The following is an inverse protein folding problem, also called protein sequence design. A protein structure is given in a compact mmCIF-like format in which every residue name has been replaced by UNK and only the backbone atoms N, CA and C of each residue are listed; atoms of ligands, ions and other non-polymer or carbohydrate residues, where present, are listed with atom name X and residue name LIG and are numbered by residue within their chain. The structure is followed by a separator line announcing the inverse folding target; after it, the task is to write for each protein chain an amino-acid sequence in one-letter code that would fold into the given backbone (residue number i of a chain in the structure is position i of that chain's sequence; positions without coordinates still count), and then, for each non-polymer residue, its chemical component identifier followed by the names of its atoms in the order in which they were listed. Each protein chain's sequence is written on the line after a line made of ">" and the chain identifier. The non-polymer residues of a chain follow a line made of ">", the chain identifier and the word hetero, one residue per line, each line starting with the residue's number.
data_IF_591701027825
#
_entry.id   IF_591701027825
#
_cell.length_a   1.000
_cell.length_b   1.000
_cell.length_c   1.000
_cell.angle_alpha   90.00
_cell.angle_beta   90.00
_cell.angle_gamma   90.00
#
_symmetry.space_group_name_H-M   'P 1'
#
loop_
_entity.id
_entity.type
_entity.pdbx_description
1 polymer ?
#
# COMPACT_ATOMS: atom_id res chain seq x y z
N UNK A 1 -0.50 -6.11 0.87
CA UNK A 1 -0.92 -4.83 1.87
C UNK A 1 -1.07 -3.36 1.24
N UNK A 2 -0.78 -2.93 0.40
CA UNK A 2 -1.59 -1.92 -0.73
C UNK A 2 -2.75 -2.14 -1.02
N UNK A 3 -2.95 -3.23 -1.40
CA UNK A 3 -4.63 -3.88 -1.91
C UNK A 3 -5.01 -3.43 -0.52
N UNK A 4 -4.68 -3.67 0.28
CA UNK A 4 -5.85 -3.88 1.70
C UNK A 4 -5.54 -2.81 1.87
N UNK A 5 -4.84 -1.79 2.05
CA UNK A 5 -5.11 -0.53 2.10
C UNK A 5 -6.08 0.35 1.53
N UNK A 6 -6.05 0.12 0.30
CA UNK A 6 -7.11 0.83 -0.90
C UNK A 6 -8.57 0.08 -0.37
N UNK A 7 -8.34 -0.98 0.11
CA UNK A 7 -10.16 -1.83 -0.12
C UNK A 7 -10.46 -1.21 1.14
N UNK A 8 -9.80 -1.33 2.36
CA UNK A 8 -10.20 -0.12 3.68
C UNK A 8 -10.54 1.48 3.30
N UNK A 9 -9.49 1.88 2.92
CA UNK A 9 -9.76 3.48 2.19
C UNK A 9 -11.74 3.33 1.36
N UNK A 10 -11.89 2.71 0.82
CA UNK A 10 -12.95 1.68 -0.27
C UNK A 10 -14.01 1.39 0.80
N UNK A 11 -13.73 1.15 1.61
CA UNK A 11 -15.13 0.46 2.35
C UNK A 11 -15.82 1.55 3.61
N UNK A 12 -14.52 2.65 3.31
CA UNK A 12 -14.79 3.83 4.75
C UNK A 12 -16.34 4.87 3.28
N UNK A 13 -15.41 4.37 1.98
CA UNK A 13 -16.74 5.31 0.93
C UNK A 13 -17.69 5.04 0.37
N UNK A 14 -17.76 3.18 0.91
CA UNK A 14 -19.06 2.28 0.67
C UNK A 14 -19.83 2.60 2.13
N UNK A 15 -19.27 3.03 3.18
CA UNK A 15 -20.27 2.63 4.23
C UNK A 15 -21.41 3.52 4.15
N UNK A 16 -22.29 2.88 4.58
CA UNK A 16 -23.72 3.82 4.65
C UNK A 16 -23.94 4.70 5.50
N UNK A 17 -23.01 4.25 6.63
CA UNK A 17 -22.80 5.34 7.98
C UNK A 17 -21.87 7.20 8.24
N UNK A 18 -20.88 6.53 7.13
CA UNK A 18 -20.51 8.18 6.48
C UNK A 18 -21.33 8.31 5.07
N UNK A 19 -21.39 10.40 5.05
CA UNK A 19 -21.68 11.18 4.71
C UNK A 19 -20.43 10.77 3.13
N UNK A 20 -18.77 11.40 3.77
CA UNK A 20 -17.32 11.00 3.42
C UNK A 20 -16.93 10.64 3.81
N UNK A 21 -16.07 9.49 3.41
CA UNK A 21 -15.32 8.10 3.56
C UNK A 21 -13.85 8.76 3.37
N UNK A 22 -12.63 8.09 3.65
CA UNK A 22 -11.30 8.63 3.31
C UNK A 22 -11.01 8.65 1.76
N UNK A 23 -10.17 9.36 2.10
CA UNK A 23 -9.43 10.49 0.42
C UNK A 23 -8.30 9.36 0.00
N UNK A 24 -7.89 10.06 -1.19
CA UNK A 24 -6.67 9.29 -1.76
C UNK A 24 -5.59 9.43 -0.86
N UNK A 25 -5.76 10.44 0.19
CA UNK A 25 -4.54 10.98 0.88
C UNK A 25 -4.49 10.42 1.88
N UNK A 26 -5.49 9.15 2.52
CA UNK A 26 -5.30 8.56 3.73
C UNK A 26 -4.71 7.47 3.33
N UNK A 27 -4.68 6.61 1.76
CA UNK A 27 -3.60 5.75 1.45
C UNK A 27 -2.17 5.89 1.69
N UNK A 28 -1.63 7.64 1.49
CA UNK A 28 -0.55 7.47 1.61
C UNK A 28 -0.39 7.51 2.93
N UNK A 29 -0.90 8.13 3.59
CA UNK A 29 -0.46 8.42 5.29
C UNK A 29 -0.70 6.75 6.11
N UNK A 30 -1.43 6.05 5.65
CA UNK A 30 -1.31 4.35 5.40
C UNK A 30 0.13 3.60 5.25
N UNK A 31 0.57 3.80 4.25
CA UNK A 31 1.69 3.76 3.61
C UNK A 31 2.75 4.21 4.23
N UNK A 32 3.23 5.51 4.59
CA UNK A 32 3.99 5.93 5.39
C UNK A 32 4.18 5.42 6.73
N UNK A 33 3.13 5.36 7.17
CA UNK A 33 2.87 5.20 8.95
C UNK A 33 2.92 3.92 8.77
N UNK A 34 2.28 2.72 8.28
CA UNK A 34 2.85 1.15 8.14
C UNK A 34 4.59 1.28 7.99
N UNK A 35 5.08 1.74 7.16
CA UNK A 35 6.76 1.89 6.98
C UNK A 35 7.45 1.88 8.27
N UNK A 36 6.66 3.17 8.93
CA UNK A 36 7.27 3.56 10.13
C UNK A 36 6.94 2.53 11.16
N UNK A 37 5.65 2.27 11.24
CA UNK A 37 5.60 1.13 12.40
C UNK A 37 6.47 -0.38 12.14
N UNK A 38 6.52 -0.43 10.89
CA UNK A 38 7.34 -1.47 10.74
C UNK A 38 8.23 -1.40 10.80
N UNK A 39 9.19 -0.64 10.48
CA UNK A 39 10.71 0.06 11.30
C UNK A 39 10.46 0.10 12.71
N UNK A 40 9.86 0.79 13.33
CA UNK A 40 9.75 0.63 14.67
C UNK A 40 9.92 -0.67 15.78
N UNK A 41 9.30 -1.49 14.59
CA UNK A 41 9.20 -2.70 15.23
C UNK A 41 10.94 -3.87 14.44
N UNK A 42 11.63 -3.25 13.97
CA UNK A 42 12.58 -4.35 13.73
C UNK A 42 12.01 -5.28 12.26
N UNK A 43 11.22 -4.75 11.72
CA UNK A 43 10.75 -5.44 10.20
C UNK A 43 11.40 -4.19 9.24
N UNK A 44 11.33 -5.19 8.28
CA UNK A 44 11.36 -4.47 6.52
C UNK A 44 10.72 -4.53 5.85
N UNK A 45 9.43 -4.95 6.43
CA UNK A 45 8.25 -4.93 5.59
C UNK A 45 6.82 -4.61 6.46
N UNK A 46 5.71 -4.39 5.90
CA UNK A 46 4.60 -3.92 6.52
C UNK A 46 3.68 -5.29 6.18
N UNK A 47 3.26 -5.49 7.78
CA UNK A 47 2.21 -6.42 8.00
C UNK A 47 0.84 -5.54 7.77
N UNK A 48 -0.83 -6.39 7.83
CA UNK A 48 -1.73 -5.93 7.63
C UNK A 48 -2.08 -5.47 9.24
N UNK A 49 -1.42 -5.93 10.35
CA UNK A 49 -1.59 -5.57 11.57
C UNK A 49 -1.13 -4.51 11.87
N UNK A 50 0.05 -3.68 11.19
CA UNK A 50 0.58 -2.25 10.98
C UNK A 50 -0.03 -1.69 10.53
N UNK A 51 -1.20 -1.62 9.38
CA UNK A 51 -2.29 -0.94 8.99
C UNK A 51 -3.53 -1.17 9.75
N UNK A 52 -3.68 -1.91 10.18
CA UNK A 52 -4.91 -2.02 11.24
C UNK A 52 -4.94 -1.09 12.29
N UNK A 53 -3.82 -1.06 12.79
CA UNK A 53 -3.42 -0.18 14.59
C UNK A 53 -2.99 0.91 13.83
N UNK A 54 -2.97 1.98 12.33
CA UNK A 54 -3.18 2.60 11.98
C UNK A 54 -4.46 3.44 11.48
N UNK A 55 -5.76 2.79 11.35
CA UNK A 55 -7.22 2.96 11.11
C UNK A 55 -7.40 4.00 11.49
N UNK A 56 -7.63 4.16 12.81
CA UNK A 56 -7.77 5.02 13.40
C UNK A 56 -7.47 6.21 13.76
N UNK A 57 -5.87 7.01 14.01
CA UNK A 57 -5.58 7.83 13.91
C UNK A 57 -5.23 8.49 12.04
N UNK A 58 -5.34 7.57 11.28
CA UNK A 58 -5.33 8.33 9.89
C UNK A 58 -6.38 8.30 9.83
N UNK A 59 -7.58 7.71 10.14
CA UNK A 59 -8.99 7.91 9.53
C UNK A 59 -10.44 9.06 10.46
N UNK A 60 -10.22 8.80 11.99
CA UNK A 60 -11.22 9.87 12.68
C UNK A 60 -11.15 11.13 12.31
N UNK A 61 -10.38 11.43 11.76
CA UNK A 61 -10.50 13.58 11.33
C UNK A 61 -10.76 13.38 9.84
N UNK A 62 -10.82 12.65 9.22
CA UNK A 62 -10.83 12.34 7.59
C UNK A 62 -12.22 11.91 6.73
N UNK A 63 -13.24 10.83 8.09
CA UNK A 63 -14.28 10.63 7.56
C UNK A 63 -15.16 12.02 8.46
N UNK A 64 -16.49 11.89 7.85
CA UNK A 64 -17.84 12.66 8.44
C UNK A 64 -19.13 11.64 8.41
N UNK A 65 -20.16 11.65 9.18
CA UNK A 65 -21.05 10.67 9.83
C UNK A 65 -22.46 11.24 9.18
N UNK A 66 -22.82 10.00 8.61
CA UNK A 66 -24.70 10.75 8.41
C UNK A 66 -25.35 11.35 9.33
N UNK A 67 -26.06 11.75 9.31
CA UNK A 67 -27.22 12.27 10.08
C UNK A 67 -27.44 10.99 11.00
N UNK A 68 -28.13 10.03 10.34
CA UNK A 68 -29.09 8.99 10.90
C UNK A 68 -27.77 8.44 11.38
N UNK A 69 -26.59 7.89 11.78
CA UNK A 69 -25.59 7.83 12.49
C UNK A 69 -25.08 8.33 13.45
N UNK A 70 -25.45 9.76 13.49
CA UNK A 70 -25.40 11.32 14.72
C UNK A 70 -25.95 10.27 15.68
N UNK A 71 -27.21 10.62 14.94
CA UNK A 71 -28.42 10.21 15.69
C UNK A 71 -29.09 8.86 16.89
N UNK A 72 -27.89 7.89 15.98
CA UNK A 72 -28.29 6.45 16.61
C UNK A 72 -26.67 6.36 17.34
N UNK A 73 -26.15 7.48 17.77
CA UNK A 73 -24.95 7.24 18.81
C UNK A 73 -23.76 6.32 18.44
N UNK A 74 -23.95 5.85 17.13
CA UNK A 74 -22.59 5.71 16.67
C UNK A 74 -21.36 6.57 16.19
N UNK A 75 -20.07 5.82 17.42
CA UNK A 75 -19.07 6.90 17.33
C UNK A 75 -18.40 6.84 15.62
N UNK A 76 -17.72 7.59 15.44
CA UNK A 76 -16.47 7.55 14.18
C UNK A 76 -15.49 6.62 14.45
N UNK A 77 -14.74 6.23 15.54
CA UNK A 77 -14.18 4.92 15.68
C UNK A 77 -14.37 3.33 15.77
N UNK A 78 -16.06 3.52 16.12
CA UNK A 78 -16.65 2.27 15.95
C UNK A 78 -17.22 2.19 14.08
N UNK A 79 -17.52 3.05 13.56
CA UNK A 79 -17.50 3.08 12.32
C UNK A 79 -16.03 2.55 11.36
N UNK A 80 -15.27 2.98 11.65
CA UNK A 80 -13.75 3.05 11.17
C UNK A 80 -13.47 1.63 11.79
N UNK A 81 -13.74 1.14 12.32
CA UNK A 81 -13.14 -0.30 13.06
C UNK A 81 -14.38 -1.24 12.33
N UNK A 82 -15.46 -1.14 11.85
CA UNK A 82 -16.45 -1.84 11.16
C UNK A 82 -16.26 -1.70 9.84
N UNK A 83 -15.39 -0.97 9.28
CA UNK A 83 -15.16 -0.65 8.13
C UNK A 83 -13.39 -1.51 7.93
N UNK A 84 -13.05 -1.98 9.19
CA UNK A 84 -11.46 -2.55 8.82
C UNK A 84 -11.94 -4.04 9.05
N UNK A 85 -12.77 -4.34 9.80
CA UNK A 85 -13.32 -5.77 9.84
C UNK A 85 -14.16 -6.36 9.08
N UNK A 86 -14.85 -5.37 7.92
CA UNK A 86 -15.10 -5.70 7.15
C UNK A 86 -14.39 -6.26 5.99
N UNK A 87 -13.13 -5.66 5.92
CA UNK A 87 -12.07 -5.58 4.71
C UNK A 87 -11.03 -6.99 5.17
N UNK A 88 -11.07 -8.32 4.47
CA UNK A 88 -10.17 -9.10 4.40
C UNK A 88 -8.75 -8.80 4.45
N UNK A 89 -7.79 -9.21 5.47
CA UNK A 89 -6.52 -8.97 5.40
C UNK A 89 -5.75 -9.89 4.41
N UNK A 90 -4.88 -9.65 3.97
CA UNK A 90 -4.47 -10.89 2.40
C UNK A 90 -3.69 -11.98 3.26
N UNK A 91 -4.06 -12.81 2.91
CA UNK A 91 -3.43 -14.49 3.44
C UNK A 91 -2.17 -14.80 3.26
N UNK A 92 -1.41 -15.16 3.77
CA UNK A 92 -0.04 -15.76 2.97
C UNK A 92 -0.15 -16.60 2.13
N UNK A 93 -1.10 -17.12 1.69
CA UNK A 93 -1.34 -17.88 0.44
C UNK A 93 -1.95 -17.08 -0.79
N UNK A 94 -2.01 -15.65 -0.52
CA UNK A 94 -2.52 -14.98 -1.89
C UNK A 94 -1.05 -15.07 -2.74
N UNK A 95 -0.94 -15.69 -3.95
CA UNK A 95 -0.44 -15.60 -5.56
C UNK A 95 -0.16 -14.96 -5.83
N UNK A 96 0.87 -13.85 -5.21
CA UNK A 96 1.56 -12.67 -5.93
C UNK A 96 1.32 -13.49 -7.95
N UNK A 97 0.89 -13.13 -8.25
CA UNK A 97 0.53 -13.13 -9.92
C UNK A 97 1.48 -11.99 -10.65
N UNK A 98 3.06 -12.23 -10.36
CA UNK A 98 4.08 -11.25 -11.06
C UNK A 98 3.99 -10.81 -12.44
N UNK A 99 3.10 -9.68 -12.74
CA UNK A 99 2.85 -9.33 -13.73
C UNK A 99 4.49 -9.03 -14.27
N UNK A 100 5.05 -10.20 -15.28
CA UNK A 100 6.38 -9.29 -15.65
C UNK A 100 5.95 -8.73 -16.38
N UNK A 101 6.97 -7.49 -15.93
CA UNK A 101 7.73 -6.57 -16.43
C UNK A 101 8.95 -5.56 -16.43
N UNK A 102 10.01 -6.55 -16.31
CA UNK A 102 11.13 -5.76 -17.03
C UNK A 102 12.22 -7.03 -16.61
N UNK A 103 12.87 -7.13 -17.81
CA UNK A 103 13.99 -7.91 -17.68
C UNK A 103 15.51 -7.27 -17.11
N UNK A 104 16.23 -7.76 -16.76
CA UNK A 104 17.32 -6.85 -16.29
C UNK A 104 18.29 -6.88 -17.30
N UNK A 105 18.67 -5.62 -18.16
CA UNK A 105 19.47 -5.67 -19.02
C UNK A 105 21.41 -5.90 -18.40
N UNK A 106 21.28 -6.74 -18.20
CA UNK A 106 22.77 -7.18 -18.30
C UNK A 106 23.88 -6.50 -19.35
N UNK A 107 24.75 -5.69 -18.66
CA UNK A 107 25.83 -5.24 -20.08
C UNK A 107 26.34 -6.03 -20.10
N UNK A 108 26.91 -6.48 -21.64
CA UNK A 108 27.57 -6.92 -22.29
C UNK A 108 28.43 -5.87 -23.48
N UNK A 109 29.59 -5.74 -23.07
CA UNK A 109 30.80 -5.18 -24.05
C UNK A 109 30.63 -5.45 -25.33
N UNK A 110 29.98 -4.78 -26.14
CA UNK A 110 30.65 -5.25 -27.83
C UNK A 110 32.14 -5.09 -27.96
N UNK A 111 32.59 -5.79 -28.76
CA UNK A 111 33.95 -6.35 -28.82
C UNK A 111 35.00 -5.38 -29.43
N UNK A 112 36.33 -5.43 -28.72
CA UNK A 112 37.41 -4.93 -28.86
C UNK A 112 37.98 -5.33 -30.55
N UNK A 113 37.70 -4.41 -31.20
CA UNK A 113 38.60 -4.66 -32.66
C UNK A 113 40.23 -4.56 -32.78
N UNK A 114 40.45 -5.46 -32.47
CA UNK A 114 42.00 -5.76 -33.09
C UNK A 114 42.08 -6.07 -34.07
N UNK A 115 43.09 -5.01 -35.12
CA UNK A 115 42.94 -4.72 -36.33
C UNK A 115 44.38 -5.03 -36.38
N UNK A 116 44.63 -5.68 -37.19
CA UNK A 116 46.01 -6.76 -37.72
C UNK A 116 47.08 -6.44 -37.53
N UNK A 117 48.21 -6.59 -36.94
CA UNK A 117 49.52 -6.79 -37.53
C UNK A 117 50.14 -7.15 -38.64
N UNK A 118 50.43 -6.63 -39.21
CA UNK A 118 51.19 -6.92 -40.54
C UNK A 118 51.87 -5.74 -41.52
N UNK A 119 53.32 -5.87 -40.24
CA UNK A 119 54.81 -5.03 -40.96
C UNK A 119 54.98 -5.34 -42.37
N UNK A 120 55.16 -4.90 -43.56
CA UNK A 120 56.26 -4.97 -44.30
C UNK A 120 57.26 -3.71 -45.31
N UNK A 121 58.31 -3.49 -44.83
CA UNK A 121 59.27 -2.28 -45.35
C UNK A 121 59.21 -2.21 -46.61
N UNK A 122 59.55 -0.84 -47.24
CA UNK A 122 60.51 -0.46 -47.86
C UNK A 122 60.63 1.51 -47.46
#
# INVERSE_FOLDING_TARGET
>A
VKEYILDIVAETRNSSALRYGGSPRATLAFLAGGKARAAIRGRSYVIPDDVKALAEPVLVHRVIRTTDAELSDRTVTEIIQAAVDGVSPPSADASFTETGDRQPQAADGGPVVDDQQSDIDD
#
